data_IF_779350507592
#
_entry.id   IF_779350507592
#
_cell.length_a   1.000
_cell.length_b   1.000
_cell.length_c   1.000
_cell.angle_alpha   90.00
_cell.angle_beta   90.00
_cell.angle_gamma   90.00
#
_symmetry.space_group_name_H-M   'P 1'
#
loop_
_entity.id
_entity.type
_entity.pdbx_description
1 polymer ?
#
# COMPACT_ATOMS: atom_id res chain seq x y z
N UNK A 1 36.18 -26.10 -8.67
CA UNK A 1 35.18 -25.01 -8.10
C UNK A 1 35.48 -23.08 -8.38
N UNK A 2 36.60 -23.20 -9.32
CA UNK A 2 37.02 -21.82 -9.49
C UNK A 2 36.28 -21.18 -11.05
N UNK A 3 35.65 -22.14 -11.87
CA UNK A 3 34.99 -21.80 -13.26
C UNK A 3 33.85 -20.83 -13.15
N UNK A 4 33.08 -20.65 -11.99
CA UNK A 4 31.78 -20.16 -12.14
C UNK A 4 31.99 -18.66 -12.03
N UNK A 5 33.08 -18.17 -11.34
CA UNK A 5 33.08 -16.68 -11.03
C UNK A 5 33.89 -16.07 -12.80
N UNK A 6 34.60 -16.71 -13.68
CA UNK A 6 35.22 -16.18 -14.94
C UNK A 6 34.26 -16.30 -16.20
N UNK A 7 32.82 -17.03 -16.21
CA UNK A 7 31.79 -17.21 -17.06
C UNK A 7 31.24 -15.23 -17.03
N UNK A 8 30.86 -14.94 -15.98
CA UNK A 8 30.81 -13.40 -16.10
C UNK A 8 31.72 -12.40 -17.05
N UNK A 9 32.85 -13.05 -17.88
CA UNK A 9 33.76 -12.21 -18.13
C UNK A 9 34.42 -12.91 -19.11
N UNK A 10 34.15 -13.72 -19.81
CA UNK A 10 35.04 -14.32 -20.74
C UNK A 10 34.04 -13.95 -22.16
N UNK A 11 32.92 -13.30 -22.22
CA UNK A 11 32.05 -13.41 -24.07
C UNK A 11 32.57 -11.97 -24.18
N UNK A 12 33.42 -12.08 -25.67
CA UNK A 12 33.89 -10.60 -26.50
C UNK A 12 32.98 -9.55 -25.63
N UNK A 13 33.18 -8.44 -26.01
CA UNK A 13 32.31 -7.33 -25.11
C UNK A 13 31.58 -6.67 -26.18
N UNK A 14 30.62 -7.49 -26.59
CA UNK A 14 28.96 -6.63 -26.86
C UNK A 14 28.82 -5.51 -26.07
N UNK A 15 28.93 -4.51 -26.63
CA UNK A 15 28.26 -3.30 -26.24
C UNK A 15 26.91 -3.89 -25.37
N UNK A 16 26.83 -4.51 -24.00
CA UNK A 16 25.50 -4.66 -23.23
C UNK A 16 24.91 -3.93 -22.70
N UNK A 17 23.88 -3.29 -23.19
CA UNK A 17 23.32 -2.05 -22.54
C UNK A 17 22.61 -2.30 -21.30
N UNK A 18 22.48 -3.93 -21.14
CA UNK A 18 20.97 -4.52 -19.62
C UNK A 18 22.77 -5.18 -18.52
N UNK A 19 22.78 -4.60 -17.50
CA UNK A 19 23.07 -5.14 -16.75
C UNK A 19 22.79 -6.96 -16.13
N UNK A 20 24.08 -7.81 -16.51
CA UNK A 20 23.19 -9.32 -16.60
C UNK A 20 22.48 -9.28 -14.89
N UNK A 21 21.49 -10.14 -14.83
CA UNK A 21 20.45 -10.63 -13.92
C UNK A 21 20.65 -11.92 -13.70
N UNK A 22 21.75 -12.37 -11.88
CA UNK A 22 21.72 -13.65 -12.13
C UNK A 22 20.15 -14.37 -11.67
N UNK A 23 20.68 -15.58 -12.11
CA UNK A 23 19.53 -16.48 -11.92
C UNK A 23 18.51 -16.57 -10.29
N UNK A 24 19.32 -16.17 -9.21
CA UNK A 24 18.84 -16.58 -7.78
C UNK A 24 17.89 -15.17 -7.61
N UNK A 25 18.28 -14.32 -8.32
CA UNK A 25 16.87 -13.14 -8.16
C UNK A 25 15.59 -13.74 -8.71
N UNK A 26 15.65 -13.87 -10.06
CA UNK A 26 13.92 -14.43 -10.28
C UNK A 26 13.79 -15.37 -9.54
N UNK A 27 14.30 -16.45 -8.68
CA UNK A 27 13.87 -17.56 -8.00
C UNK A 27 13.60 -16.89 -6.46
N UNK A 28 14.18 -15.60 -5.93
CA UNK A 28 13.95 -15.22 -5.00
C UNK A 28 12.22 -14.30 -5.18
N UNK A 29 12.29 -13.74 -6.45
CA UNK A 29 10.76 -12.77 -7.11
C UNK A 29 9.84 -14.30 -6.81
N UNK A 30 10.10 -14.87 -7.49
CA UNK A 30 8.99 -16.26 -7.43
C UNK A 30 8.43 -16.59 -5.82
N UNK A 31 9.93 -16.79 -5.55
CA UNK A 31 9.12 -17.01 -3.75
C UNK A 31 8.73 -16.12 -3.18
N UNK A 32 8.85 -14.60 -3.41
CA UNK A 32 8.51 -13.41 -2.65
C UNK A 32 6.86 -13.63 -2.99
N UNK A 33 6.49 -13.24 -4.65
CA UNK A 33 5.12 -13.44 -4.87
C UNK A 33 4.38 -14.59 -4.62
N UNK A 34 5.21 -15.50 -4.74
CA UNK A 34 3.89 -17.10 -4.19
C UNK A 34 3.41 -16.93 -2.50
N UNK A 35 3.89 -15.35 -1.97
CA UNK A 35 3.34 -15.34 -0.67
C UNK A 35 3.12 -13.59 -0.51
N UNK A 36 2.41 -13.13 -1.63
CA UNK A 36 2.27 -11.80 -1.58
C UNK A 36 1.18 -11.35 -0.11
N UNK A 37 1.01 -11.70 0.72
CA UNK A 37 -0.07 -11.26 1.90
C UNK A 37 1.03 -12.02 3.53
N UNK A 38 1.95 -12.55 3.45
CA UNK A 38 2.84 -13.00 4.29
C UNK A 38 3.77 -11.90 4.38
N UNK A 39 3.52 -11.32 6.07
CA UNK A 39 4.59 -10.45 6.53
C UNK A 39 5.99 -10.83 6.42
N UNK A 40 7.09 -10.16 6.00
CA UNK A 40 8.24 -10.39 6.03
C UNK A 40 8.90 -9.48 7.24
N UNK A 41 8.78 -10.48 8.50
CA UNK A 41 9.76 -9.65 9.59
C UNK A 41 11.06 -10.09 9.40
N UNK A 42 12.17 -9.45 9.50
CA UNK A 42 13.40 -9.10 9.49
C UNK A 42 13.77 -10.12 10.69
N UNK A 43 14.83 -10.91 10.20
CA UNK A 43 15.15 -11.66 11.46
C UNK A 43 16.38 -10.69 12.20
N UNK A 44 16.40 -11.46 13.10
CA UNK A 44 17.34 -10.87 14.17
C UNK A 44 18.92 -10.36 13.59
N UNK A 45 19.39 -11.34 12.47
CA UNK A 45 20.82 -10.87 11.71
C UNK A 45 20.08 -9.50 11.25
N UNK A 46 19.43 -9.24 10.29
CA UNK A 46 18.59 -8.41 9.20
C UNK A 46 18.71 -7.11 10.61
N UNK A 47 17.95 -7.02 11.51
CA UNK A 47 18.28 -5.91 12.52
C UNK A 47 19.07 -5.38 13.44
N UNK A 48 20.04 -6.53 12.98
CA UNK A 48 21.59 -6.36 13.64
C UNK A 48 22.35 -5.30 12.53
N UNK A 49 22.04 -6.08 11.16
CA UNK A 49 23.18 -5.75 9.83
C UNK A 49 22.71 -4.53 9.67
N UNK A 50 21.25 -3.81 9.46
CA UNK A 50 20.54 -2.69 8.97
C UNK A 50 20.17 -1.84 9.82
N UNK A 51 21.03 -1.99 11.15
CA UNK A 51 20.75 -0.65 12.19
C UNK A 51 21.29 0.22 11.65
N UNK A 52 20.31 1.67 11.72
CA UNK A 52 20.95 2.91 11.70
C UNK A 52 20.61 4.18 12.73
N UNK A 53 20.89 5.03 12.64
CA UNK A 53 20.72 6.22 13.77
C UNK A 53 19.61 6.23 14.28
N UNK A 54 19.04 6.22 15.45
CA UNK A 54 17.74 6.03 15.96
C UNK A 54 16.46 7.33 15.11
N UNK A 55 16.91 8.23 15.09
CA UNK A 55 16.49 9.37 14.17
C UNK A 55 15.69 9.04 13.15
N UNK A 56 16.64 8.45 12.24
CA UNK A 56 16.82 8.01 10.80
C UNK A 56 15.67 6.20 10.71
N UNK A 57 15.89 5.82 12.33
CA UNK A 57 15.07 4.63 11.97
C UNK A 57 13.48 5.02 12.33
N UNK A 58 13.49 6.21 13.17
CA UNK A 58 12.21 6.74 13.51
C UNK A 58 11.00 7.14 12.82
N UNK A 59 12.26 7.83 11.88
CA UNK A 59 11.73 8.60 10.66
C UNK A 59 10.93 6.93 9.34
N UNK A 60 11.33 6.33 9.30
CA UNK A 60 10.76 5.35 8.44
C UNK A 60 9.46 4.16 9.50
N UNK A 61 9.61 4.32 10.65
CA UNK A 61 8.28 3.89 10.92
C UNK A 61 6.89 4.45 10.40
N UNK A 62 5.60 3.49 10.86
CA UNK A 62 4.78 3.66 9.90
C UNK A 62 3.68 4.60 10.70
N UNK A 63 3.29 5.60 10.46
CA UNK A 63 3.06 6.67 11.33
C UNK A 63 1.48 6.24 11.92
N UNK A 64 1.17 6.34 13.24
CA UNK A 64 0.28 6.11 13.62
C UNK A 64 -1.26 6.85 13.17
N UNK A 65 -2.67 6.61 13.38
CA UNK A 65 -3.35 7.43 12.85
C UNK A 65 -4.03 8.37 13.76
N UNK A 66 -4.24 10.10 13.38
CA UNK A 66 -4.70 11.17 14.41
C UNK A 66 -5.89 10.72 15.42
N UNK A 67 -6.33 11.19 16.46
CA UNK A 67 -7.36 10.53 17.21
C UNK A 67 -8.60 11.39 16.69
N UNK A 68 -8.44 12.14 16.32
CA UNK A 68 -9.49 13.02 15.92
C UNK A 68 -10.26 12.16 14.34
N UNK A 69 -9.69 11.27 13.37
CA UNK A 69 -9.51 10.70 12.09
C UNK A 69 -10.47 9.24 12.73
N UNK A 70 -9.85 8.60 13.82
CA UNK A 70 -10.12 7.43 14.62
C UNK A 70 -12.04 7.79 15.07
N UNK A 71 -12.04 8.54 15.17
CA UNK A 71 -13.15 8.69 16.11
C UNK A 71 -14.45 9.58 14.96
N UNK A 72 -13.73 9.77 13.98
CA UNK A 72 -14.45 9.70 12.46
C UNK A 72 -14.87 8.56 12.12
N UNK A 73 -14.00 7.81 11.84
CA UNK A 73 -14.54 6.08 11.60
C UNK A 73 -15.18 5.59 12.59
N UNK A 74 -14.94 5.75 13.94
CA UNK A 74 -15.91 4.97 14.80
C UNK A 74 -17.36 4.84 15.00
N UNK A 75 -18.32 4.22 14.11
CA UNK A 75 -19.96 4.96 14.16
C UNK A 75 -20.51 4.86 15.41
N UNK A 76 -19.56 3.82 16.53
CA UNK A 76 -20.70 3.66 18.18
C UNK A 76 -19.55 3.02 18.89
N UNK A 77 -18.26 3.21 18.85
CA UNK A 77 -17.68 2.64 20.43
C UNK A 77 -16.74 3.75 20.77
N UNK A 78 -16.17 3.78 21.62
CA UNK A 78 -14.94 4.12 21.91
C UNK A 78 -13.63 2.93 22.04
N UNK A 79 -13.10 2.56 20.70
CA UNK A 79 -12.49 1.36 20.75
C UNK A 79 -11.00 1.56 21.29
N UNK A 80 -10.16 0.13 22.12
CA UNK A 80 -8.86 0.73 22.31
C UNK A 80 -8.23 0.85 20.93
N UNK A 81 -8.18 0.01 19.87
CA UNK A 81 -7.86 -0.40 19.09
C UNK A 81 -8.56 0.88 17.60
N UNK A 82 -7.43 1.24 17.38
CA UNK A 82 -7.62 2.35 16.01
C UNK A 82 -8.08 0.86 14.65
N UNK A 83 -7.86 0.38 14.56
CA UNK A 83 -8.47 -0.67 13.48
C UNK A 83 -9.34 -1.12 13.51
N UNK A 84 -10.00 -1.30 14.69
CA UNK A 84 -11.56 -1.57 15.22
C UNK A 84 -12.50 -0.70 14.54
N UNK A 85 -12.16 0.61 14.01
CA UNK A 85 -13.09 1.80 13.54
C UNK A 85 -13.18 1.48 12.17
N UNK A 86 -12.42 0.33 11.42
CA UNK A 86 -12.85 0.51 10.18
C UNK A 86 -13.56 -0.73 9.81
N UNK A 87 -14.19 -0.89 8.59
CA UNK A 87 -14.71 -2.53 8.13
C UNK A 87 -14.07 -3.07 7.89
N UNK A 88 -14.30 -4.73 7.57
CA UNK A 88 -13.32 -6.11 7.46
C UNK A 88 -12.71 -5.84 6.45
N UNK A 89 -13.19 -5.52 5.33
CA UNK A 89 -12.27 -5.15 4.14
C UNK A 89 -10.96 -3.63 4.01
N UNK A 90 -11.66 -2.70 4.90
CA UNK A 90 -11.06 -1.58 5.02
C UNK A 90 -9.89 -1.82 6.15
N UNK A 91 -9.84 -2.99 7.15
CA UNK A 91 -8.90 -2.87 8.03
C UNK A 91 -7.87 -3.80 7.47
N UNK A 92 -8.32 -4.75 6.59
CA UNK A 92 -7.68 -5.83 5.90
C UNK A 92 -6.59 -4.56 4.84
N UNK A 93 -7.12 -3.76 3.95
CA UNK A 93 -6.40 -2.54 3.26
C UNK A 93 -5.41 -2.08 4.11
N UNK A 94 -5.37 -1.29 4.93
CA UNK A 94 -4.98 -0.61 6.16
C UNK A 94 -3.72 -1.77 6.24
N UNK A 95 -3.87 -3.27 6.95
CA UNK A 95 -2.45 -4.03 7.27
C UNK A 95 -1.92 -4.06 5.73
N UNK A 96 -2.22 -4.38 4.57
CA UNK A 96 -1.58 -4.10 3.37
C UNK A 96 -0.63 -3.01 3.05
N UNK A 97 -1.16 -2.10 3.25
CA UNK A 97 -0.47 -0.63 3.26
C UNK A 97 0.62 -0.31 4.59
N UNK A 98 0.01 -1.15 5.73
CA UNK A 98 1.70 -0.41 6.85
C UNK A 98 2.72 -2.27 6.64
N UNK A 99 2.04 -2.75 6.13
CA UNK A 99 3.35 -3.93 5.52
C UNK A 99 4.12 -2.99 4.25
N UNK A 100 3.26 -3.17 3.88
CA UNK A 100 4.31 -2.57 2.27
C UNK A 100 5.34 -1.32 2.36
N UNK A 101 4.59 -0.62 3.94
CA UNK A 101 5.34 0.47 4.23
C UNK A 101 6.79 0.00 5.26
N UNK A 102 6.54 -0.99 6.12
CA UNK A 102 7.49 -1.69 6.58
C UNK A 102 8.33 -2.07 5.72
N UNK A 103 8.03 -2.89 5.00
CA UNK A 103 8.87 -3.57 3.34
C UNK A 103 9.64 -2.49 3.01
N UNK A 104 9.18 -1.48 2.82
CA UNK A 104 10.14 -0.34 1.88
C UNK A 104 10.85 0.48 3.06
N UNK A 105 10.25 0.18 4.39
CA UNK A 105 11.50 0.62 5.32
C UNK A 105 12.32 0.14 5.62
N UNK A 106 12.51 -1.32 5.65
CA UNK A 106 13.22 -2.31 5.43
C UNK A 106 14.55 -2.36 4.46
N UNK A 107 14.15 -2.07 3.31
CA UNK A 107 14.73 -1.50 1.99
C UNK A 107 15.44 0.31 2.22
N UNK A 108 14.76 0.17 2.45
CA UNK A 108 15.65 2.15 2.89
C UNK A 108 16.97 1.78 4.00
N UNK A 109 17.10 1.12 4.73
CA UNK A 109 17.30 0.77 6.18
C UNK A 109 18.88 0.03 5.20
N UNK A 110 18.65 -1.34 4.76
CA UNK A 110 19.54 -2.22 3.92
C UNK A 110 20.09 -1.23 3.02
N UNK A 111 19.65 -0.30 2.37
CA UNK A 111 20.26 0.41 1.07
C UNK A 111 21.05 1.30 1.26
N UNK A 112 20.47 2.00 2.27
CA UNK A 112 21.59 2.72 3.36
C UNK A 112 22.83 2.39 3.95
N UNK A 113 22.78 0.84 4.62
CA UNK A 113 23.90 0.65 4.59
C UNK A 113 24.60 0.19 4.06
N UNK A 114 24.39 -0.29 2.63
CA UNK A 114 24.97 -0.51 1.82
C UNK A 114 25.62 0.61 0.94
N UNK A 115 24.98 1.85 1.10
CA UNK A 115 25.49 3.04 0.39
C UNK A 115 26.57 3.83 1.52
N UNK A 116 26.40 3.47 2.53
CA UNK A 116 27.68 3.75 3.57
C UNK A 116 28.74 3.04 3.58
N UNK A 117 29.16 1.74 3.53
CA UNK A 117 30.20 0.60 3.10
C UNK A 117 30.35 1.17 1.88
N UNK A 118 29.72 1.31 0.68
CA UNK A 118 30.30 1.48 -0.42
C UNK A 118 30.92 2.68 -0.59
N UNK A 119 30.44 3.87 -0.16
CA UNK A 119 31.28 5.24 -0.49
C UNK A 119 32.31 5.11 1.15
N UNK A 120 32.07 4.18 1.87
CA UNK A 120 33.46 4.73 2.68
C UNK A 120 34.42 3.34 1.91
N UNK A 121 34.51 2.36 1.03
CA UNK A 121 35.55 1.40 0.66
C UNK A 121 35.70 2.46 -0.81
N UNK A 122 35.12 3.59 -1.07
CA UNK A 122 35.61 4.55 -2.46
C UNK A 122 36.52 5.20 -1.78
N UNK A 123 36.80 5.69 -0.56
CA UNK A 123 37.93 6.37 0.13
C UNK A 123 39.03 5.65 0.24
N UNK A 124 38.88 4.31 0.68
CA UNK A 124 39.74 3.39 1.10
C UNK A 124 40.78 2.91 -0.37
N UNK A 125 40.11 2.80 -1.16
CA UNK A 125 40.27 2.61 -2.98
C UNK A 125 40.95 3.61 -3.32
N UNK A 126 40.56 4.86 -2.97
CA UNK A 126 41.24 6.00 -4.10
C UNK A 126 42.55 6.41 -3.04
N UNK A 127 42.58 6.06 -2.04
CA UNK A 127 44.26 6.43 -0.88
C UNK A 127 44.77 5.23 -1.46
N UNK A 128 44.56 3.81 -1.52
CA UNK A 128 45.07 2.47 -2.34
C UNK A 128 46.22 3.01 -4.12
N UNK A 129 44.94 3.64 -4.43
CA UNK A 129 45.35 3.86 -5.68
C UNK A 129 46.24 4.72 -5.68
N UNK A 130 46.51 5.66 -4.57
CA UNK A 130 47.71 6.94 -4.66
C UNK A 130 48.91 6.43 -4.34
N UNK A 131 48.77 5.41 -3.72
CA UNK A 131 50.25 4.14 -2.68
C UNK A 131 50.54 3.45 -3.82
N UNK A 132 49.89 2.71 -5.12
CA UNK A 132 50.40 2.42 -6.15
C UNK A 132 51.26 2.70 -7.06
N UNK A 133 52.91 2.46 -7.12
CA UNK A 133 53.92 2.61 -8.26
C UNK A 133 53.16 3.01 -9.27
N UNK A 134 53.75 4.22 -9.63
CA UNK A 134 53.15 4.70 -10.87
C UNK A 134 53.43 4.21 -12.25
N UNK A 135 54.11 3.03 -12.34
CA UNK A 135 54.92 1.99 -13.44
C UNK A 135 53.60 0.88 -13.77
N UNK A 136 52.87 0.37 -12.22
CA UNK A 136 52.20 -0.65 -12.36
C UNK A 136 51.11 -0.59 -13.34
N UNK A 137 50.69 0.02 -14.62
CA UNK A 137 50.03 0.54 -14.95
C UNK A 137 48.68 -1.06 -14.67
N UNK A 138 48.75 -1.92 -14.71
CA UNK A 138 47.92 -2.63 -14.78
C UNK A 138 47.38 -2.51 -13.33
N UNK A 139 47.76 -2.34 -12.57
CA UNK A 139 47.15 -2.33 -11.24
C UNK A 139 46.04 -0.68 -11.07
N UNK A 140 46.37 0.16 -12.05
CA UNK A 140 46.25 1.48 -12.10
C UNK A 140 44.87 1.09 -13.16
N UNK A 141 45.09 0.32 -13.78
CA UNK A 141 43.73 -0.34 -14.54
C UNK A 141 43.04 -0.61 -13.54
N UNK A 142 42.96 -1.75 -13.07
CA UNK A 142 42.16 -2.56 -12.70
C UNK A 142 41.69 -2.26 -10.87
N UNK A 143 42.48 -1.06 -10.86
CA UNK A 143 41.82 -0.20 -9.43
C UNK A 143 40.82 0.67 -9.90
N UNK A 144 40.62 1.06 -11.26
CA UNK A 144 40.14 2.34 -11.88
C UNK A 144 38.45 1.50 -12.26
N UNK A 145 38.75 0.23 -12.70
CA UNK A 145 37.27 -0.60 -13.03
C UNK A 145 36.62 -0.71 -11.65
N UNK A 146 37.36 -0.99 -10.37
CA UNK A 146 36.91 -1.40 -9.09
C UNK A 146 36.31 0.31 -8.64
N UNK A 147 36.86 1.29 -8.61
CA UNK A 147 36.64 2.47 -8.08
C UNK A 147 35.12 3.02 -8.77
N UNK A 148 35.20 2.87 -10.14
CA UNK A 148 33.82 3.17 -11.15
C UNK A 148 33.01 2.28 -10.96
N UNK A 149 32.58 0.86 -10.83
CA UNK A 149 32.13 0.03 -10.31
C UNK A 149 31.51 0.51 -8.46
N UNK A 150 32.09 1.12 -7.78
CA UNK A 150 31.51 1.12 -6.34
C UNK A 150 31.05 2.56 -6.53
N UNK A 151 31.75 3.49 -7.73
CA UNK A 151 30.70 4.78 -7.79
C UNK A 151 29.12 4.89 -8.06
N UNK A 152 29.68 3.59 -9.58
CA UNK A 152 27.90 3.36 -9.91
C UNK A 152 26.90 2.40 -8.38
N UNK A 153 27.45 1.70 -7.59
CA UNK A 153 26.75 0.96 -6.67
C UNK A 153 26.88 2.00 -5.85
N UNK A 154 27.55 2.91 -5.25
CA UNK A 154 26.43 4.00 -4.03
C UNK A 154 25.71 4.75 -4.28
N UNK A 155 25.73 4.98 -6.13
CA UNK A 155 24.41 5.72 -6.80
C UNK A 155 23.50 4.79 -6.79
N UNK A 156 23.18 3.97 -7.18
CA UNK A 156 22.45 3.10 -7.09
C UNK A 156 21.30 2.45 -6.05
N UNK A 157 22.46 2.87 -4.95
CA UNK A 157 21.66 2.48 -3.42
C UNK A 157 21.37 3.44 -3.11
N UNK A 158 22.25 4.82 -3.36
CA UNK A 158 21.20 5.88 -3.20
C UNK A 158 19.76 5.93 -3.88
N UNK A 159 20.00 6.07 -4.97
CA UNK A 159 18.51 5.78 -6.01
C UNK A 159 17.42 4.84 -5.63
N UNK A 160 17.67 3.89 -4.82
CA UNK A 160 16.85 2.54 -3.88
C UNK A 160 16.55 3.49 -2.88
N UNK A 161 17.08 4.04 -2.21
CA UNK A 161 16.55 4.83 -1.19
C UNK A 161 15.41 6.11 -1.16
N UNK A 162 15.45 6.39 -2.65
CA UNK A 162 14.61 7.53 -2.74
C UNK A 162 13.35 6.86 -3.85
N UNK A 163 13.59 5.46 -4.16
CA UNK A 163 12.29 5.39 -4.72
C UNK A 163 11.85 4.48 -3.77
N UNK A 164 12.58 4.14 -2.34
CA UNK A 164 11.62 3.23 -1.67
C UNK A 164 11.07 4.41 -0.63
N UNK A 165 11.54 5.43 -0.54
CA UNK A 165 10.66 6.54 0.18
C UNK A 165 9.81 7.19 -0.73
N UNK A 166 9.88 7.45 -2.05
CA UNK A 166 8.48 7.31 -2.48
C UNK A 166 7.30 6.72 -2.53
N UNK A 167 7.81 5.33 -2.84
CA UNK A 167 6.92 4.24 -2.22
C UNK A 167 6.05 4.56 -0.83
N UNK A 168 7.29 4.42 0.23
CA UNK A 168 6.19 4.97 1.77
C UNK A 168 5.37 5.98 1.43
N UNK A 169 5.97 7.04 0.79
CA UNK A 169 4.89 8.42 0.93
C UNK A 169 3.80 8.03 -0.21
N UNK A 170 3.60 7.42 -1.08
CA UNK A 170 2.44 6.96 -1.77
C UNK A 170 1.14 6.05 -0.87
N UNK A 171 2.42 5.11 0.02
CA UNK A 171 1.70 4.08 0.48
C UNK A 171 0.90 5.10 1.92
N UNK A 172 1.65 5.90 2.57
CA UNK A 172 0.81 7.37 3.59
C UNK A 172 0.00 7.87 3.11
N UNK A 173 -0.32 8.29 1.62
CA UNK A 173 -1.39 9.12 0.84
C UNK A 173 -2.06 7.91 0.49
N UNK A 174 -2.10 6.83 0.41
CA UNK A 174 -3.28 5.78 0.37
C UNK A 174 -4.12 5.51 1.57
N UNK A 175 -3.24 5.68 2.69
CA UNK A 175 -3.96 5.44 3.69
C UNK A 175 -4.80 6.47 4.36
N UNK A 176 -4.14 7.86 4.26
CA UNK A 176 -5.03 8.88 4.23
C UNK A 176 -6.28 8.68 3.82
N UNK A 177 -6.28 8.54 1.98
CA UNK A 177 -7.35 8.30 1.44
C UNK A 177 -8.43 7.05 2.00
N UNK A 178 -7.75 6.01 2.52
CA UNK A 178 -8.44 5.41 3.29
C UNK A 178 -9.22 5.67 4.38
N UNK A 179 -8.30 6.10 5.54
CA UNK A 179 -9.49 6.93 5.99
C UNK A 179 -9.91 7.97 6.50
N UNK A 180 -9.60 8.76 5.31
CA UNK A 180 -10.54 10.34 4.92
C UNK A 180 -12.12 9.97 3.91
N UNK A 181 -12.33 8.36 4.07
CA UNK A 181 -13.74 8.07 3.11
C UNK A 181 -14.43 7.94 4.20
N UNK A 182 -14.18 8.10 5.38
CA UNK A 182 -15.46 8.32 6.15
C UNK A 182 -15.76 10.08 6.58
N UNK A 183 -14.73 10.96 5.88
CA UNK A 183 -15.21 12.30 6.06
C UNK A 183 -16.15 12.89 5.15
N UNK A 184 -17.09 13.22 5.47
CA UNK A 184 -18.40 14.25 4.57
C UNK A 184 -18.00 15.51 3.92
N UNK A 185 -16.66 15.44 3.38
CA UNK A 185 -16.30 16.27 2.86
C UNK A 185 -16.14 16.53 1.14
N UNK A 186 -16.05 17.10 0.56
CA UNK A 186 -15.62 17.68 -0.92
C UNK A 186 -14.37 16.46 -1.43
N UNK A 187 -14.61 15.81 -2.38
CA UNK A 187 -13.42 15.35 -3.07
C UNK A 187 -11.82 15.63 -3.22
N UNK A 188 -11.85 17.31 -3.29
CA UNK A 188 -11.00 18.10 -3.55
C UNK A 188 -10.03 18.33 -1.90
N UNK A 189 -10.92 18.52 -1.08
CA UNK A 189 -10.79 18.94 0.03
C UNK A 189 -10.09 17.84 0.76
N UNK A 190 -10.46 16.37 0.45
CA UNK A 190 -9.99 15.20 1.11
C UNK A 190 -8.63 14.90 0.05
N UNK A 191 -8.49 14.97 -0.98
CA UNK A 191 -7.59 14.86 -1.51
C UNK A 191 -5.91 16.32 -1.03
N UNK A 192 -6.77 17.31 -1.00
CA UNK A 192 -5.68 18.16 -0.67
C UNK A 192 -5.17 18.29 0.97
N UNK A 193 -5.47 16.82 1.95
CA UNK A 193 -5.68 16.77 3.26
C UNK A 193 -4.71 15.41 2.99
N UNK A 194 -4.91 14.57 2.02
CA UNK A 194 -4.37 13.18 1.87
C UNK A 194 -3.19 13.67 1.51
N UNK A 195 -2.23 14.26 -0.06
CA UNK A 195 -1.20 15.35 -0.69
C UNK A 195 -0.46 16.28 0.36
N UNK A 196 -0.79 16.15 1.62
CA UNK A 196 0.06 16.89 2.09
C UNK A 196 1.77 16.69 2.65
N UNK A 197 2.26 16.99 3.04
CA UNK A 197 3.49 16.89 3.28
C UNK A 197 3.89 15.55 4.09
N UNK A 198 4.69 14.71 4.42
CA UNK A 198 4.74 13.76 5.53
C UNK A 198 6.09 14.60 6.22
N UNK A 199 5.26 15.12 7.44
CA UNK A 199 6.32 16.06 8.36
C UNK A 199 6.00 16.16 9.96
N UNK A 200 5.46 14.72 10.22
CA UNK A 200 4.58 14.56 11.47
C UNK A 200 4.92 12.89 11.94
N UNK A 201 5.12 12.56 13.15
CA UNK A 201 4.79 11.69 13.95
C UNK A 201 3.68 11.04 13.79
N UNK A 202 2.74 11.44 12.99
CA UNK A 202 0.91 10.90 13.25
C UNK A 202 0.88 10.82 11.81
N UNK A 203 0.42 9.76 11.31
CA UNK A 203 -0.97 9.99 9.65
C UNK A 203 -0.54 11.34 8.88
N UNK A 204 -1.47 12.24 9.59
CA UNK A 204 -1.90 13.59 9.01
C UNK A 204 -1.01 14.59 10.19
N UNK A 205 -0.94 14.51 11.36
CA UNK A 205 -0.52 15.49 12.00
C UNK A 205 -0.68 16.92 11.75
N UNK A 206 0.11 17.86 11.84
CA UNK A 206 -0.13 19.53 11.88
C UNK A 206 -1.20 19.51 10.25
N UNK A 207 -1.25 18.98 9.20
CA UNK A 207 -2.07 19.46 7.71
C UNK A 207 -3.67 18.74 8.29
N UNK A 208 -3.95 18.46 9.63
CA UNK A 208 -5.24 18.01 9.99
C UNK A 208 -5.72 19.37 10.63
N UNK A 209 -4.66 20.36 11.77
CA UNK A 209 -4.82 21.07 12.44
C UNK A 209 -6.10 22.47 11.72
N UNK A 210 -5.87 22.77 10.49
CA UNK A 210 -6.19 23.62 9.97
C UNK A 210 -8.16 23.35 9.17
N UNK A 211 -8.39 21.39 9.60
CA UNK A 211 -9.60 21.08 9.41
C UNK A 211 -10.56 21.15 10.31
N UNK A 212 -9.86 21.14 11.67
CA UNK A 212 -10.26 20.85 13.13
C UNK A 212 -11.48 21.75 13.40
N UNK A 213 -12.46 21.13 13.89
CA UNK A 213 -13.35 22.59 14.37
C UNK A 213 -13.44 21.64 16.06
N UNK A 214 -13.68 22.91 16.76
CA UNK A 214 -13.33 22.97 18.10
C UNK A 214 -15.09 22.61 18.86
N UNK A 215 -15.31 21.29 19.53
CA UNK A 215 -16.62 21.66 20.35
C UNK A 215 -17.23 22.11 21.21
N UNK A 216 -18.01 22.16 21.80
CA UNK A 216 -18.90 22.68 22.73
C UNK A 216 -17.99 21.93 23.90
N UNK A 217 -17.41 20.66 24.05
CA UNK A 217 -16.59 19.79 24.93
C UNK A 217 -15.27 20.17 24.52
N UNK A 218 -14.77 21.40 24.29
CA UNK A 218 -13.34 21.49 23.66
C UNK A 218 -12.43 20.11 23.12
N UNK A 219 -13.49 19.43 22.30
CA UNK A 219 -12.48 18.41 21.72
C UNK A 219 -12.21 18.60 20.03
N UNK A 220 -11.03 19.00 19.25
CA UNK A 220 -11.26 18.87 18.05
C UNK A 220 -11.52 17.65 17.71
N UNK A 221 -12.42 18.15 16.76
CA UNK A 221 -13.06 17.00 15.58
C UNK A 221 -13.14 17.50 14.23
N UNK A 222 -13.21 16.56 13.49
CA UNK A 222 -13.38 17.12 11.76
C UNK A 222 -14.92 17.06 11.88
N UNK A 223 -15.48 18.10 10.99
CA UNK A 223 -16.61 18.46 10.43
C UNK A 223 -17.66 17.49 9.70
N UNK A 224 -18.31 16.78 10.64
CA UNK A 224 -19.51 16.10 9.92
C UNK A 224 -20.24 17.02 9.32
N UNK A 225 -21.19 16.57 7.92
CA UNK A 225 -21.73 17.77 7.74
C UNK A 225 -23.08 16.94 7.69
N UNK A 226 -23.49 15.99 8.62
CA UNK A 226 -24.64 15.53 9.00
C UNK A 226 -25.03 16.91 10.03
N UNK A 227 -26.27 17.44 8.89
CA UNK A 227 -27.07 18.10 9.78
C UNK A 227 -28.15 16.75 10.44
N UNK A 228 -28.06 16.97 11.16
CA UNK A 228 -28.97 16.19 12.60
C UNK A 228 -30.72 16.97 11.31
N UNK A 229 -31.14 16.81 10.84
CA UNK A 229 -32.60 17.27 10.50
C UNK A 229 -33.00 15.71 11.72
N UNK A 230 -33.50 16.59 12.54
CA UNK A 230 -34.26 16.30 13.36
C UNK A 230 -35.82 16.59 12.79
N UNK A 231 -35.95 15.69 11.58
CA UNK A 231 -37.51 16.22 11.18
C UNK A 231 -37.84 15.31 12.12
N UNK A 232 -38.34 16.06 12.99
CA UNK A 232 -39.93 15.20 14.14
C UNK A 232 -40.82 15.00 12.70
N UNK A 233 -41.19 13.64 12.11
CA UNK A 233 -42.16 13.31 11.59
C UNK A 233 -43.32 13.30 12.56
N UNK A 234 -44.65 13.70 12.00
CA UNK A 234 -45.60 14.17 13.02
C UNK A 234 -46.41 12.95 12.93
N UNK A 235 -46.12 12.62 13.79
CA UNK A 235 -47.40 11.33 13.65
C UNK A 235 -48.85 11.24 14.20
N UNK A 236 -49.20 10.93 13.12
CA UNK A 236 -50.85 10.97 13.22
C UNK A 236 -50.85 9.89 14.44
N UNK A 237 -52.22 10.39 15.12
CA UNK A 237 -53.03 9.83 16.38
C UNK A 237 -53.46 9.03 15.59
N UNK A 238 -52.77 7.65 16.52
CA UNK A 238 -53.74 6.30 16.58
C UNK A 238 -55.43 6.52 17.43
N UNK A 239 -56.18 6.52 16.85
CA UNK A 239 -57.52 6.08 17.53
C UNK A 239 -57.82 4.94 16.93
N UNK A 240 -58.87 4.63 17.87
CA UNK A 240 -59.54 2.90 17.71
C UNK A 240 -60.25 2.61 18.65
N UNK A 241 -61.38 1.52 18.28
CA UNK A 241 -62.30 1.27 17.58
C UNK A 241 -63.97 1.51 18.12
N UNK A 242 -64.61 1.67 17.59
CA UNK A 242 -66.16 1.23 17.90
C UNK A 242 -66.93 0.57 16.57
N UNK A 243 -67.59 -0.59 16.75
CA UNK A 243 -68.42 -0.98 15.83
C UNK A 243 -69.86 -0.58 16.31
N UNK A 244 -71.00 -1.02 15.58
CA UNK A 244 -71.47 -2.11 14.84
C UNK A 244 -72.14 -2.13 14.10
N UNK A 245 -72.45 -3.18 13.03
CA UNK A 245 -73.57 -4.19 12.53
C UNK A 245 -74.44 -3.65 11.25
N UNK A 246 -74.57 -4.15 10.45
CA UNK A 246 -75.68 -5.15 9.66
C UNK A 246 -75.26 -6.56 8.81
N UNK A 247 -76.42 -7.05 8.64
CA UNK A 247 -75.76 -8.44 7.93
C UNK A 247 -76.48 -8.47 6.09
N UNK A 248 -76.30 -8.84 5.05
CA UNK A 248 -77.28 -10.02 4.71
C UNK A 248 -76.79 -10.14 3.17
N UNK A 249 -76.83 -11.30 2.77
CA UNK A 249 -75.74 -12.30 1.98
C UNK A 249 -76.35 -12.78 0.60
N UNK A 250 -76.05 -12.76 -0.36
CA UNK A 250 -75.97 -13.78 -1.81
C UNK A 250 -74.89 -14.42 -2.06
N UNK A 251 -75.32 -15.97 -2.68
CA UNK A 251 -73.93 -16.77 -3.19
C UNK A 251 -74.76 -17.17 -4.37
N UNK A 252 -74.33 -18.20 -5.64
CA UNK A 252 -72.89 -18.12 -6.60
C UNK A 252 -72.88 -17.95 -7.99
N UNK A 253 -71.87 -17.73 -8.90
CA UNK A 253 -71.76 -18.73 -9.74
C UNK A 253 -70.26 -18.93 -10.29
N UNK A 254 -70.25 -20.09 -10.12
CA UNK A 254 -69.82 -21.24 -11.34
C UNK A 254 -67.96 -20.88 -12.18
N UNK A 255 -66.91 -21.60 -11.91
CA UNK A 255 -66.56 -22.91 -12.89
C UNK A 255 -65.64 -22.13 -13.74
N UNK A 256 -64.45 -22.81 -13.55
CA UNK A 256 -63.76 -24.22 -14.42
C UNK A 256 -62.43 -24.56 -14.21
N UNK A 257 -62.24 -25.61 -13.89
CA UNK A 257 -60.92 -26.80 -13.72
C UNK A 257 -60.47 -26.68 -15.13
N UNK A 258 -58.92 -26.71 -15.08
CA UNK A 258 -57.70 -27.39 -16.18
C UNK A 258 -57.75 -28.02 -17.24
N UNK A 259 -57.26 -29.01 -17.89
CA UNK A 259 -55.73 -28.39 -18.52
C UNK A 259 -55.08 -28.56 -20.12
N UNK A 260 -53.72 -28.68 -19.82
CA UNK A 260 -52.68 -29.34 -20.81
C UNK A 260 -52.72 -28.83 -22.27
N UNK A 261 -51.92 -28.63 -22.88
CA UNK A 261 -50.66 -28.86 -23.60
C UNK A 261 -49.82 -28.05 -24.70
N UNK A 262 -48.32 -28.08 -24.97
CA UNK A 262 -47.97 -28.14 -25.95
C UNK A 262 -46.48 -27.22 -25.72
N UNK A 263 -45.21 -27.84 -25.79
CA UNK A 263 -43.74 -27.22 -26.54
C UNK A 263 -43.80 -27.87 -27.82
N UNK A 264 -42.50 -27.94 -28.78
CA UNK A 264 -41.31 -27.91 -28.40
C UNK A 264 -40.57 -26.66 -29.44
N UNK A 265 -39.25 -26.50 -28.83
CA UNK A 265 -38.14 -26.03 -29.43
C UNK A 265 -38.28 -24.68 -30.31
N UNK A 266 -37.26 -24.23 -30.91
CA UNK A 266 -35.97 -24.40 -31.74
C UNK A 266 -35.14 -23.28 -31.95
N UNK A 267 -33.79 -23.25 -31.35
CA UNK A 267 -32.21 -22.89 -32.03
C UNK A 267 -31.96 -21.40 -31.83
N UNK A 268 -30.58 -21.29 -31.94
CA UNK A 268 -29.61 -21.70 -32.48
C UNK A 268 -28.58 -20.44 -32.01
N UNK A 269 -27.54 -21.27 -31.21
CA UNK A 269 -26.07 -20.44 -31.18
C UNK A 269 -24.84 -20.69 -31.21
N UNK A 270 -23.94 -21.27 -32.27
CA UNK A 270 -23.05 -22.23 -32.64
C UNK A 270 -21.73 -20.62 -32.12
N UNK A 271 -20.83 -21.15 -31.41
CA UNK A 271 -19.80 -20.63 -31.52
C UNK A 271 -18.46 -21.14 -31.46
N UNK A 272 -18.00 -21.43 -32.73
CA UNK A 272 -17.14 -22.17 -32.99
C UNK A 272 -15.51 -21.91 -32.64
N UNK A 273 -14.53 -21.73 -31.66
CA UNK A 273 -12.98 -22.02 -31.29
C UNK A 273 -12.44 -22.61 -32.79
N UNK A 274 -11.37 -21.64 -33.47
CA UNK A 274 -10.20 -22.28 -33.90
C UNK A 274 -8.80 -21.63 -33.70
N UNK A 275 -8.00 -22.60 -33.40
CA UNK A 275 -6.82 -21.64 -33.28
C UNK A 275 -5.85 -21.75 -34.67
N UNK A 276 -5.20 -20.89 -34.94
CA UNK A 276 -4.37 -20.90 -36.30
C UNK A 276 -2.79 -20.79 -35.44
N UNK A 277 -1.91 -22.18 -35.32
CA UNK A 277 -0.38 -22.03 -34.90
C UNK A 277 0.47 -21.85 -36.84
N UNK A 278 1.33 -21.06 -36.70
CA UNK A 278 2.23 -21.55 -38.21
C UNK A 278 2.83 -19.87 -39.07
N UNK A 279 3.78 -19.52 -38.84
CA UNK A 279 4.68 -18.59 -39.63
C UNK A 279 6.16 -18.46 -38.73
#
# INVERSE_FOLDING_TARGET
QQEAEDMLFSQPMTEVEEVPVPKMFFELLAKQWASAMTSLNPSALDKRLYNVAPEFAKALETPPVDAPIVTLASHTQVTTDSEEALKPEERRLELVLRKAHQADSWAVRTSTSASFFVRASLRWLKHLRDTIPANNVRAHQDLAKVIAANEYAADATYNSVKYSARAMAAQVSARRLLWLKHWQAEVKQKWKLASAPVSSSRLFGEALEPWLIETRNKKKVLPSTSRRTDFRSPQPFRRSPSRPFYQGPYYPRYQRQTPFRGGPQTERAELQDRPRRGG
#
